data_IF_579729623931
#
_entry.id   IF_579729623931
#
_cell.length_a   1.000
_cell.length_b   1.000
_cell.length_c   1.000
_cell.angle_alpha   90.00
_cell.angle_beta   90.00
_cell.angle_gamma   90.00
#
_symmetry.space_group_name_H-M   'P 1'
#
loop_
_entity.id
_entity.type
_entity.pdbx_description
1 polymer ?
#
# COMPACT_ATOMS: atom_id res chain seq x y z
N UNK A 1 5.50 -10.15 -6.72
CA UNK A 1 5.52 -11.69 -6.81
C UNK A 1 4.42 -11.55 -6.15
N UNK A 2 3.30 -12.58 -6.81
CA UNK A 2 1.84 -13.43 -6.04
C UNK A 2 3.23 -14.86 -5.57
N UNK A 3 3.76 -14.27 -4.41
CA UNK A 3 4.68 -16.30 -4.14
C UNK A 3 2.56 -17.06 -4.05
N UNK A 4 3.55 -18.20 -4.24
CA UNK A 4 2.60 -19.13 -4.26
C UNK A 4 1.85 -19.54 -3.23
N UNK A 5 0.69 -20.21 -3.41
CA UNK A 5 0.41 -20.93 -1.75
C UNK A 5 1.31 -21.96 -1.59
N UNK A 6 1.18 -22.21 -0.51
CA UNK A 6 1.88 -23.55 0.29
C UNK A 6 1.57 -24.91 -0.46
N UNK A 7 2.38 -25.31 -0.48
CA UNK A 7 2.84 -26.74 -1.02
C UNK A 7 1.46 -27.99 -0.44
N UNK A 8 0.44 -28.84 -1.03
CA UNK A 8 -0.27 -29.29 -0.25
C UNK A 8 0.67 -30.45 0.50
N UNK A 9 1.39 -31.46 0.39
CA UNK A 9 2.48 -31.71 1.14
C UNK A 9 2.96 -31.14 2.90
N UNK A 10 3.32 -30.26 2.18
CA UNK A 10 3.51 -29.10 3.50
C UNK A 10 2.31 -28.78 4.81
N UNK A 11 1.17 -28.33 3.43
CA UNK A 11 0.20 -27.98 4.47
C UNK A 11 -0.37 -29.19 5.74
N UNK A 12 -0.37 -30.45 4.88
CA UNK A 12 -0.73 -31.74 5.37
C UNK A 12 0.27 -31.76 7.07
N UNK A 13 1.10 -31.68 7.10
CA UNK A 13 1.96 -31.44 8.42
C UNK A 13 1.58 -30.31 8.90
N UNK A 14 0.83 -29.95 8.95
CA UNK A 14 0.21 -28.55 9.84
C UNK A 14 -1.28 -28.95 10.26
N UNK A 15 -2.38 -30.16 9.77
CA UNK A 15 -2.94 -30.46 10.27
C UNK A 15 -3.42 -31.14 11.78
N UNK A 16 -2.35 -31.61 11.93
CA UNK A 16 -2.02 -32.35 13.20
C UNK A 16 -2.63 -31.79 14.00
N UNK A 17 -3.61 -31.87 14.42
CA UNK A 17 -4.94 -31.24 15.94
C UNK A 17 -4.27 -31.58 17.11
N UNK A 18 -3.94 -32.84 17.57
CA UNK A 18 -3.53 -33.24 18.74
C UNK A 18 -2.17 -33.32 19.44
N UNK A 19 -0.90 -33.06 17.94
CA UNK A 19 0.36 -32.68 18.49
C UNK A 19 0.75 -31.03 18.74
N UNK A 20 1.60 -31.11 19.69
CA UNK A 20 2.13 -29.73 20.32
C UNK A 20 2.31 -28.88 19.28
N UNK A 21 2.02 -27.62 19.10
CA UNK A 21 2.63 -26.38 18.39
C UNK A 21 4.33 -26.95 18.25
N UNK A 22 5.11 -27.04 19.49
CA UNK A 22 6.29 -27.86 18.85
C UNK A 22 6.85 -28.73 18.00
N UNK A 23 5.49 -30.25 18.54
CA UNK A 23 6.13 -30.78 17.69
C UNK A 23 5.89 -31.07 16.43
N UNK A 24 5.15 -30.25 15.77
CA UNK A 24 4.33 -29.51 14.55
C UNK A 24 5.19 -28.88 13.83
N UNK A 25 5.99 -28.03 14.53
CA UNK A 25 7.02 -27.15 14.24
C UNK A 25 8.12 -28.09 13.70
N UNK A 26 8.48 -28.73 14.62
CA UNK A 26 9.87 -29.90 14.31
C UNK A 26 9.60 -30.55 12.97
N UNK A 27 8.58 -31.19 13.19
CA UNK A 27 8.16 -31.64 11.96
C UNK A 27 7.64 -31.43 10.41
N UNK A 28 7.66 -30.07 10.39
CA UNK A 28 7.43 -28.95 9.65
C UNK A 28 8.42 -28.65 9.04
N UNK A 29 9.15 -28.21 10.03
CA UNK A 29 11.21 -27.82 10.11
C UNK A 29 11.63 -28.94 9.25
N UNK A 30 11.55 -29.68 9.47
CA UNK A 30 12.54 -31.18 8.84
C UNK A 30 12.36 -31.61 7.68
N UNK A 31 11.38 -31.07 7.27
CA UNK A 31 10.99 -31.01 5.53
C UNK A 31 11.67 -30.07 4.83
N UNK A 32 11.78 -28.66 5.29
CA UNK A 32 11.99 -27.62 4.94
C UNK A 32 13.59 -27.50 4.59
N UNK A 33 14.60 -26.79 3.48
CA UNK A 33 15.28 -25.86 3.14
C UNK A 33 15.79 -24.91 4.20
N UNK A 34 16.60 -25.21 5.22
CA UNK A 34 16.79 -23.50 5.78
C UNK A 34 17.16 -22.55 4.90
N UNK A 35 17.38 -22.67 3.88
CA UNK A 35 17.60 -20.92 3.12
C UNK A 35 15.96 -20.87 2.51
N UNK A 36 14.93 -22.07 2.28
CA UNK A 36 13.88 -21.71 1.70
C UNK A 36 12.93 -21.00 2.84
N UNK A 37 13.38 -20.62 4.30
CA UNK A 37 12.29 -20.66 5.10
C UNK A 37 11.43 -19.06 5.08
N UNK A 38 12.36 -18.18 4.34
CA UNK A 38 11.34 -16.64 4.15
C UNK A 38 10.39 -17.15 3.17
N UNK A 39 10.50 -17.88 2.05
CA UNK A 39 9.76 -18.46 0.94
C UNK A 39 8.66 -19.27 1.49
N UNK A 40 9.03 -19.74 1.95
CA UNK A 40 7.80 -20.91 3.01
C UNK A 40 6.95 -20.04 3.55
N UNK A 41 7.81 -19.35 4.45
CA UNK A 41 6.32 -18.33 5.65
C UNK A 41 5.75 -17.42 4.58
N UNK A 42 6.28 -16.46 3.71
CA UNK A 42 5.16 -16.22 2.88
C UNK A 42 4.16 -16.94 2.04
N UNK A 43 4.43 -18.53 1.81
CA UNK A 43 3.46 -19.35 1.48
C UNK A 43 2.35 -19.87 2.36
N UNK A 44 2.98 -19.58 3.51
CA UNK A 44 2.21 -20.00 4.90
C UNK A 44 1.30 -18.68 4.77
N UNK A 45 1.85 -17.26 4.63
CA UNK A 45 0.82 -16.28 4.88
C UNK A 45 -0.30 -15.77 3.64
N UNK A 46 0.69 -16.40 2.62
CA UNK A 46 -0.82 -16.42 1.46
C UNK A 46 -1.71 -17.04 1.91
N UNK A 47 -1.21 -18.52 2.17
CA UNK A 47 -2.60 -19.74 2.07
C UNK A 47 -3.38 -19.09 3.50
N UNK A 48 -3.05 -18.52 4.37
CA UNK A 48 -3.84 -18.38 5.68
C UNK A 48 -4.68 -16.81 4.82
N UNK A 49 -4.05 -16.14 4.23
CA UNK A 49 -5.17 -15.20 3.51
C UNK A 49 -6.17 -15.23 2.38
N UNK A 50 -5.77 -16.44 1.85
CA UNK A 50 -6.64 -17.20 0.71
C UNK A 50 -7.41 -18.14 1.33
N UNK A 51 -7.45 -18.60 2.45
CA UNK A 51 -8.32 -19.56 3.29
C UNK A 51 -9.78 -18.33 3.67
N UNK A 52 -9.14 -16.97 4.43
CA UNK A 52 -9.92 -16.09 4.42
C UNK A 52 -10.84 -15.89 3.73
N UNK A 53 -10.27 -15.28 2.34
CA UNK A 53 -11.30 -14.78 1.57
C UNK A 53 -11.81 -15.63 0.61
N UNK A 54 -11.50 -16.89 0.60
CA UNK A 54 -12.31 -17.67 -0.48
C UNK A 54 -13.03 -19.43 0.34
N UNK A 55 -13.11 -19.43 1.28
CA UNK A 55 -14.32 -20.43 2.25
C UNK A 55 -14.49 -21.56 1.23
N UNK A 56 -15.51 -21.44 0.28
CA UNK A 56 -16.26 -22.27 -0.46
C UNK A 56 -14.75 -22.86 -1.17
N UNK A 57 -14.09 -22.40 -1.38
CA UNK A 57 -12.47 -23.31 -2.05
C UNK A 57 -11.59 -24.10 -1.26
N UNK A 58 -11.54 -23.41 0.03
CA UNK A 58 -10.55 -24.05 1.18
C UNK A 58 -10.89 -24.92 1.52
N UNK A 59 -12.22 -25.60 1.85
CA UNK A 59 -12.88 -26.95 2.56
C UNK A 59 -11.98 -27.88 1.53
N UNK A 60 -12.56 -27.69 -0.18
CA UNK A 60 -12.21 -28.37 -1.15
C UNK A 60 -10.62 -28.48 -1.51
N UNK A 61 -9.75 -27.56 -1.37
CA UNK A 61 -8.14 -27.21 -1.08
C UNK A 61 -7.65 -28.66 -0.05
N UNK A 62 -8.13 -28.85 1.60
CA UNK A 62 -8.02 -29.54 2.30
C UNK A 62 -8.19 -31.01 2.34
N UNK A 63 -9.70 -30.84 1.51
CA UNK A 63 -10.54 -32.37 0.73
C UNK A 63 -9.55 -33.03 0.16
N UNK A 64 -9.25 -32.00 -0.82
CA UNK A 64 -7.81 -32.74 -2.02
C UNK A 64 -6.92 -33.04 -1.48
N UNK A 65 -6.04 -32.21 -0.30
CA UNK A 65 -5.06 -32.05 0.16
C UNK A 65 -4.96 -33.61 1.13
N UNK A 66 -6.23 -34.23 2.00
CA UNK A 66 -6.01 -35.09 2.55
C UNK A 66 -6.93 -36.38 2.06
N UNK A 67 -6.91 -36.14 0.52
CA UNK A 67 -7.56 -37.40 -0.19
C UNK A 67 -6.60 -38.61 0.09
N UNK A 68 -6.21 -39.31 0.97
CA UNK A 68 -5.93 -40.57 0.67
C UNK A 68 -7.01 -41.73 0.60
N UNK A 69 -8.05 -41.50 -0.05
CA UNK A 69 -9.70 -42.15 0.05
C UNK A 69 -9.98 -42.29 0.76
N UNK A 70 -10.31 -41.41 1.71
CA UNK A 70 -11.21 -41.36 2.96
C UNK A 70 -12.08 -40.08 2.90
N UNK A 71 -13.32 -40.34 2.96
CA UNK A 71 -14.49 -39.15 3.37
C UNK A 71 -14.54 -38.28 4.89
N UNK A 72 -13.37 -37.61 5.01
CA UNK A 72 -13.71 -36.69 6.45
C UNK A 72 -15.28 -36.90 6.90
N UNK A 73 -15.23 -36.70 7.75
CA UNK A 73 -16.84 -35.93 8.40
C UNK A 73 -16.33 -34.42 8.71
N UNK A 74 -17.30 -33.44 8.48
CA UNK A 74 -17.03 -32.13 8.73
C UNK A 74 -16.86 -32.01 10.33
N UNK A 75 -16.93 -32.35 11.35
CA UNK A 75 -15.32 -32.63 12.38
C UNK A 75 -14.58 -32.68 12.58
N UNK A 76 -14.27 -33.74 11.48
CA UNK A 76 -12.51 -34.32 11.48
C UNK A 76 -11.98 -32.49 10.30
N UNK A 77 -12.56 -32.15 9.16
CA UNK A 77 -12.49 -31.07 8.74
C UNK A 77 -12.11 -29.84 9.30
N UNK A 78 -12.94 -29.61 9.90
CA UNK A 78 -13.21 -28.43 10.90
C UNK A 78 -11.67 -28.63 11.70
N UNK A 79 -11.66 -29.90 12.20
CA UNK A 79 -10.17 -30.30 13.03
C UNK A 79 -9.40 -29.69 12.61
N UNK A 80 -9.23 -30.23 11.57
CA UNK A 80 -8.16 -29.98 10.07
C UNK A 80 -7.64 -28.50 10.04
N UNK A 81 -8.81 -27.63 9.90
CA UNK A 81 -9.01 -26.18 9.30
C UNK A 81 -8.16 -25.91 10.74
N UNK A 82 -8.90 -26.17 11.67
CA UNK A 82 -8.38 -25.34 12.69
C UNK A 82 -7.15 -25.68 13.43
N UNK A 83 -6.35 -26.93 13.03
CA UNK A 83 -5.39 -27.19 13.29
C UNK A 83 -4.50 -26.64 12.04
N UNK A 84 -4.93 -26.51 10.95
CA UNK A 84 -3.72 -25.75 10.30
C UNK A 84 -3.48 -24.79 10.20
N UNK A 85 -4.85 -23.12 10.66
CA UNK A 85 -4.33 -22.38 10.80
C UNK A 85 -3.71 -21.62 12.09
N UNK A 86 -3.55 -22.71 13.47
CA UNK A 86 -3.02 -22.43 14.36
C UNK A 86 -1.58 -22.75 14.11
N UNK A 87 -1.33 -24.00 14.06
CA UNK A 87 -0.23 -24.20 13.12
C UNK A 87 0.34 -23.13 12.59
N UNK A 88 0.16 -22.34 11.39
CA UNK A 88 0.49 -21.87 10.29
C UNK A 88 0.75 -20.23 11.39
N UNK A 89 0.14 -19.71 11.77
CA UNK A 89 0.38 -18.80 12.74
C UNK A 89 1.36 -19.26 13.87
N UNK A 90 1.71 -20.41 14.32
CA UNK A 90 2.66 -20.19 15.46
C UNK A 90 4.20 -20.54 14.30
N UNK A 91 4.37 -21.17 13.51
CA UNK A 91 5.26 -21.15 12.38
C UNK A 91 5.67 -20.04 11.69
N UNK A 92 4.97 -18.94 11.49
CA UNK A 92 5.72 -17.69 11.31
C UNK A 92 6.03 -16.97 12.36
N UNK A 93 5.77 -17.34 13.75
CA UNK A 93 6.36 -16.71 14.90
C UNK A 93 7.96 -17.63 15.46
N UNK A 94 7.39 -18.78 15.02
CA UNK A 94 8.61 -19.80 15.06
C UNK A 94 9.85 -19.58 14.24
N UNK A 95 9.77 -18.96 12.70
CA UNK A 95 10.76 -18.63 12.19
C UNK A 95 11.56 -17.78 12.30
N UNK A 96 10.87 -16.85 13.15
CA UNK A 96 11.48 -15.04 13.58
C UNK A 96 11.57 -15.03 15.02
N UNK A 97 11.37 -16.04 15.67
CA UNK A 97 11.40 -15.75 16.81
C UNK A 97 12.84 -15.16 17.68
N UNK A 98 13.72 -15.61 16.85
CA UNK A 98 15.23 -14.64 17.50
C UNK A 98 14.86 -13.29 16.99
N UNK A 99 14.03 -12.78 16.60
CA UNK A 99 13.91 -10.97 16.57
C UNK A 99 12.97 -11.03 17.56
N UNK A 100 13.12 -9.41 18.02
CA UNK A 100 12.42 -8.59 18.87
C UNK A 100 10.81 -8.84 18.25
N UNK A 101 9.56 -9.16 18.87
CA UNK A 101 8.07 -8.77 18.31
C UNK A 101 8.09 -7.37 17.23
N UNK A 102 8.59 -6.40 17.50
CA UNK A 102 8.77 -5.48 17.10
C UNK A 102 9.13 -5.15 15.37
N UNK A 103 10.44 -5.98 15.48
CA UNK A 103 10.95 -6.19 14.16
C UNK A 103 10.55 -7.44 13.23
N UNK A 104 9.45 -7.83 13.76
CA UNK A 104 8.80 -9.47 12.61
C UNK A 104 8.26 -9.14 11.57
N UNK A 105 8.39 -9.37 10.79
CA UNK A 105 8.40 -9.61 9.54
C UNK A 105 6.72 -9.76 9.25
N UNK A 106 5.96 -10.75 9.66
CA UNK A 106 4.60 -10.82 10.04
C UNK A 106 3.85 -9.82 11.12
N UNK A 107 3.93 -8.56 11.96
CA UNK A 107 3.51 -8.02 12.57
C UNK A 107 2.37 -7.21 11.82
N UNK A 108 2.66 -6.65 10.95
CA UNK A 108 0.98 -6.18 10.11
C UNK A 108 0.59 -6.93 10.36
N UNK A 109 0.42 -8.64 9.23
CA UNK A 109 -0.47 -9.70 9.47
C UNK A 109 -1.52 -9.81 10.75
N UNK A 110 -0.45 -9.59 12.02
CA UNK A 110 -0.91 -10.37 13.38
C UNK A 110 -1.49 -9.09 13.80
N UNK A 111 -1.59 -7.33 13.69
CA UNK A 111 -2.43 -6.27 13.84
C UNK A 111 -3.53 -6.43 13.23
N UNK A 112 -3.76 -7.04 11.83
CA UNK A 112 -4.79 -6.95 11.03
C UNK A 112 -5.95 -8.10 11.20
N UNK A 113 -4.88 -9.21 11.70
CA UNK A 113 -6.56 -10.09 12.56
C UNK A 113 -6.61 -9.37 13.72
N UNK A 114 -6.13 -8.79 14.34
CA UNK A 114 -6.74 -8.56 15.73
C UNK A 114 -7.77 -7.48 15.19
N UNK A 115 -7.13 -6.39 14.56
CA UNK A 115 -8.28 -4.87 14.07
C UNK A 115 -9.40 -5.84 13.10
N UNK A 116 -9.28 -6.37 12.12
CA UNK A 116 -10.58 -7.14 11.52
C UNK A 116 -11.47 -7.71 12.48
N UNK A 117 -11.02 -8.52 13.50
CA UNK A 117 -11.98 -8.82 14.30
C UNK A 117 -12.62 -8.00 15.56
N UNK A 118 -11.56 -6.97 15.69
CA UNK A 118 -12.38 -5.67 16.64
C UNK A 118 -13.63 -4.85 15.63
N UNK A 119 -13.27 -4.94 14.62
CA UNK A 119 -14.02 -3.84 13.62
C UNK A 119 -15.05 -4.51 13.25
N UNK A 120 -15.33 -6.21 13.11
CA UNK A 120 -16.50 -7.10 12.98
C UNK A 120 -17.31 -6.66 14.14
N UNK A 121 -17.03 -7.69 15.10
CA UNK A 121 -17.31 -7.66 16.39
C UNK A 121 -17.24 -6.80 17.50
N UNK A 122 -16.33 -5.86 17.69
CA UNK A 122 -16.74 -4.12 18.11
C UNK A 122 -17.17 -4.63 19.85
N UNK A 123 -17.07 -3.19 20.35
CA UNK A 123 -17.55 -3.25 21.50
C UNK A 123 -19.45 -3.82 21.97
N UNK A 124 -19.80 -4.33 20.97
CA UNK A 124 -20.90 -5.25 21.46
C UNK A 124 -20.59 -6.82 21.65
N UNK A 125 -19.56 -7.42 21.29
CA UNK A 125 -19.05 -8.80 21.82
C UNK A 125 -18.56 -8.02 23.66
N UNK A 126 -17.89 -7.17 23.96
CA UNK A 126 -17.69 -7.07 25.76
C UNK A 126 -18.84 -6.98 26.21
N UNK A 127 -19.66 -6.31 25.48
CA UNK A 127 -21.15 -6.00 26.51
C UNK A 127 -21.95 -7.11 26.44
N UNK A 128 -21.47 -8.54 26.05
CA UNK A 128 -22.64 -9.53 26.06
C UNK A 128 -23.71 -9.62 25.25
N UNK A 129 -23.97 -8.14 24.18
CA UNK A 129 -25.13 -8.30 23.91
C UNK A 129 -25.09 -8.76 22.33
N UNK A 130 -25.73 -10.05 22.05
CA UNK A 130 -25.02 -10.61 21.05
C UNK A 130 -26.37 -10.61 19.85
N UNK A 131 -26.01 -9.44 19.22
CA UNK A 131 -27.07 -9.57 18.13
C UNK A 131 -26.08 -8.62 16.85
N UNK A 132 -24.95 -9.72 16.61
CA UNK A 132 -23.79 -9.27 15.44
C UNK A 132 -25.30 -8.96 14.07
N UNK A 133 -24.95 -7.64 13.34
CA UNK A 133 -25.43 -7.81 11.89
C UNK A 133 -24.48 -8.82 11.39
N UNK A 134 -25.14 -9.92 10.88
CA UNK A 134 -24.48 -10.54 9.67
C UNK A 134 -24.05 -10.22 8.47
N UNK A 135 -22.45 -9.67 8.42
CA UNK A 135 -22.40 -8.70 7.59
C UNK A 135 -21.47 -9.96 6.76
N UNK A 136 -21.44 -9.78 5.08
CA UNK A 136 -21.66 -11.12 4.74
C UNK A 136 -19.95 -11.64 4.10
N UNK A 137 -19.17 -10.52 4.83
CA UNK A 137 -18.01 -10.95 4.97
C UNK A 137 -17.06 -12.36 5.58
N UNK A 138 -17.80 -12.41 7.00
CA UNK A 138 -17.25 -13.48 7.73
C UNK A 138 -18.70 -15.32 7.84
N UNK A 139 -18.34 -15.35 6.69
CA UNK A 139 -19.32 -16.39 6.21
C UNK A 139 -18.61 -17.74 6.00
N UNK A 140 -17.36 -18.13 5.74
CA UNK A 140 -16.00 -18.34 5.20
C UNK A 140 -15.20 -19.29 5.96
N UNK A 141 -15.06 -19.11 7.44
CA UNK A 141 -14.75 -19.70 8.09
C UNK A 141 -14.92 -20.17 9.31
N UNK A 142 -15.28 -20.85 10.17
CA UNK A 142 -16.02 -20.78 11.38
C UNK A 142 -16.05 -19.80 12.42
N UNK A 143 -17.02 -19.01 13.21
CA UNK A 143 -16.13 -18.04 14.10
C UNK A 143 -15.72 -18.39 15.12
N UNK A 144 -15.71 -19.90 15.45
CA UNK A 144 -15.27 -20.04 16.88
C UNK A 144 -13.81 -20.23 16.48
N UNK A 145 -13.44 -20.68 14.85
CA UNK A 145 -11.78 -20.75 14.42
C UNK A 145 -11.23 -19.39 14.33
N UNK A 146 -11.96 -18.77 14.37
CA UNK A 146 -11.61 -17.09 13.89
C UNK A 146 -11.26 -16.29 14.98
N UNK A 147 -12.00 -16.75 16.42
CA UNK A 147 -12.12 -15.81 17.57
C UNK A 147 -10.77 -16.98 18.19
N UNK A 148 -10.76 -18.32 18.08
CA UNK A 148 -9.75 -18.47 18.59
C UNK A 148 -7.99 -18.61 18.33
N UNK A 149 -8.37 -18.32 16.44
CA UNK A 149 -7.18 -17.66 15.77
C UNK A 149 -6.46 -16.42 16.61
N UNK A 150 -7.60 -15.32 17.04
CA UNK A 150 -7.32 -13.87 17.26
C UNK A 150 -7.00 -13.86 18.83
N UNK A 151 -6.64 -14.96 19.18
CA UNK A 151 -6.35 -15.25 20.62
C UNK A 151 -5.23 -15.56 21.20
N UNK A 152 -4.61 -16.69 20.21
CA UNK A 152 -3.75 -17.02 19.49
C UNK A 152 -2.38 -15.89 18.97
N UNK A 153 -2.97 -15.32 18.52
CA UNK A 153 -1.99 -13.72 17.89
C UNK A 153 -1.97 -13.27 18.72
N UNK A 154 -3.14 -12.47 19.62
CA UNK A 154 -2.80 -11.77 21.12
C UNK A 154 -2.14 -12.98 21.86
N UNK A 155 -1.67 -13.57 21.79
CA UNK A 155 -0.72 -14.63 22.92
C UNK A 155 0.85 -14.23 22.50
N UNK A 156 0.99 -14.35 21.11
CA UNK A 156 2.09 -14.25 19.81
C UNK A 156 2.48 -12.43 20.65
N UNK A 157 1.75 -11.61 20.38
CA UNK A 157 2.20 -10.03 20.85
C UNK A 157 2.30 -10.08 21.94
N UNK A 158 1.67 -10.41 23.32
CA UNK A 158 1.90 -10.72 24.69
C UNK A 158 3.71 -11.23 24.72
N UNK A 159 3.88 -11.52 24.32
CA UNK A 159 5.74 -12.13 24.25
C UNK A 159 5.40 -13.81 24.75
N UNK A 160 4.09 -14.37 24.63
CA UNK A 160 3.77 -15.49 25.05
C UNK A 160 4.47 -16.72 24.18
N UNK A 161 4.52 -16.48 23.00
CA UNK A 161 4.81 -17.44 22.08
C UNK A 161 5.29 -19.03 22.51
N UNK A 162 6.71 -18.51 23.38
CA UNK A 162 7.45 -19.81 24.06
C UNK A 162 6.17 -20.66 24.53
N UNK A 163 5.66 -20.21 25.72
CA UNK A 163 4.55 -20.50 26.07
C UNK A 163 3.79 -21.56 25.29
N UNK A 164 3.32 -20.60 24.29
CA UNK A 164 2.31 -21.73 23.73
C UNK A 164 2.85 -22.62 23.31
N UNK A 165 3.93 -22.98 22.62
CA UNK A 165 4.48 -24.37 22.02
C UNK A 165 4.02 -25.97 22.73
N UNK A 166 3.99 -25.23 24.26
CA UNK A 166 3.33 -26.60 24.85
C UNK A 166 2.25 -27.37 24.46
N UNK A 167 1.62 -26.54 24.18
CA UNK A 167 -0.26 -26.44 23.74
C UNK A 167 -0.26 -26.98 22.31
N UNK A 168 -1.32 -27.97 21.96
CA UNK A 168 -1.76 -28.34 20.88
C UNK A 168 -2.82 -27.99 20.25
N UNK A 169 -2.94 -27.48 18.93
CA UNK A 169 -4.38 -27.04 18.21
C UNK A 169 -5.71 -26.89 19.22
N UNK A 170 -5.82 -28.43 19.31
CA UNK A 170 -6.85 -29.13 20.22
C UNK A 170 -7.28 -28.37 21.67
N UNK A 171 -6.06 -28.24 22.08
CA UNK A 171 -6.11 -27.90 24.14
C UNK A 171 -6.13 -26.46 23.96
N UNK A 172 -5.53 -25.73 22.89
CA UNK A 172 -6.33 -23.88 22.67
C UNK A 172 -7.32 -23.83 22.25
N UNK A 173 -7.91 -24.31 21.57
CA UNK A 173 -9.33 -24.24 21.09
C UNK A 173 -10.36 -24.73 22.29
N UNK A 174 -10.29 -25.97 22.73
CA UNK A 174 -10.46 -26.16 23.70
C UNK A 174 -10.38 -25.62 25.22
N UNK A 175 -9.82 -25.03 25.39
CA UNK A 175 -8.99 -24.81 27.02
C UNK A 175 -8.79 -23.11 27.31
N UNK A 176 -8.05 -22.96 25.92
CA UNK A 176 -7.25 -21.63 26.22
C UNK A 176 -7.95 -20.77 25.45
N UNK A 177 -8.83 -20.55 24.76
CA UNK A 177 -9.42 -19.58 24.01
C UNK A 177 -10.23 -18.40 24.72
N UNK A 178 -10.93 -19.28 26.34
CA UNK A 178 -11.82 -18.41 27.10
C UNK A 178 -10.98 -17.96 28.43
N UNK A 179 -9.03 -18.73 28.52
CA UNK A 179 -8.77 -18.02 29.43
C UNK A 179 -7.72 -16.61 28.64
N UNK A 180 -7.61 -16.74 27.86
CA UNK A 180 -6.85 -15.60 26.60
C UNK A 180 -8.11 -14.64 26.81
N UNK A 181 -9.27 -14.63 26.87
CA UNK A 181 -10.25 -13.67 26.16
C UNK A 181 -9.93 -12.45 26.99
N UNK A 182 -9.91 -12.56 28.35
CA UNK A 182 -9.54 -11.69 29.09
C UNK A 182 -8.42 -10.84 29.12
N UNK A 183 -7.44 -10.77 28.21
CA UNK A 183 -6.29 -10.08 27.86
C UNK A 183 -5.93 -8.88 26.94
N UNK A 184 -6.79 -8.21 27.32
CA UNK A 184 -6.45 -6.44 26.58
C UNK A 184 -5.32 -6.07 26.16
N UNK A 185 -4.98 -7.02 24.89
CA UNK A 185 -3.72 -6.01 24.38
C UNK A 185 -4.08 -4.62 23.69
N UNK A 186 -3.22 -3.77 23.98
CA UNK A 186 -3.12 -2.47 23.07
C UNK A 186 -2.15 -2.53 21.80
N UNK A 187 -3.17 -2.88 20.78
CA UNK A 187 -2.91 -2.89 19.46
C UNK A 187 -1.77 -2.17 19.18
N UNK A 188 -2.08 -0.60 19.21
CA UNK A 188 -2.04 0.81 19.03
C UNK A 188 -0.12 0.76 19.46
N UNK A 189 0.19 -0.33 20.37
CA UNK A 189 1.67 -0.12 20.59
C UNK A 189 2.37 -0.93 19.28
N UNK A 190 1.34 -1.95 18.53
CA UNK A 190 2.06 -2.38 17.69
C UNK A 190 2.21 -1.96 16.03
N UNK A 191 1.04 -0.87 16.50
CA UNK A 191 0.78 0.19 15.05
C UNK A 191 1.91 1.17 15.61
N UNK A 192 2.02 1.62 16.18
CA UNK A 192 3.42 2.56 16.09
C UNK A 192 4.23 2.05 15.84
N UNK A 193 4.69 0.95 16.41
CA UNK A 193 5.74 0.06 15.47
C UNK A 193 6.27 -0.58 14.02
N UNK A 194 4.52 -0.34 13.67
CA UNK A 194 4.75 -0.72 12.06
C UNK A 194 4.54 0.93 11.40
N UNK A 195 4.08 1.58 11.68
CA UNK A 195 4.51 3.70 11.06
C UNK A 195 6.12 3.62 11.67
N UNK A 196 6.69 3.46 12.63
CA UNK A 196 8.06 3.67 12.59
C UNK A 196 8.52 2.94 11.91
N UNK A 197 8.50 1.54 11.28
CA UNK A 197 9.10 0.87 10.00
C UNK A 197 8.34 1.35 8.92
N UNK A 198 7.67 2.31 8.64
CA UNK A 198 7.08 2.87 7.52
C UNK A 198 6.16 1.98 6.82
N UNK A 199 6.09 0.94 7.42
CA UNK A 199 4.54 0.23 6.75
C UNK A 199 3.36 0.75 6.83
N UNK A 200 2.85 1.35 7.91
CA UNK A 200 1.76 1.95 8.20
C UNK A 200 2.11 3.85 8.19
N UNK A 201 1.28 4.55 7.42
CA UNK A 201 0.90 5.83 7.17
C UNK A 201 1.18 6.26 9.18
N UNK A 202 2.34 7.20 9.45
CA UNK A 202 1.97 8.15 10.63
C UNK A 202 0.46 9.06 10.45
N UNK A 203 -0.73 8.52 11.28
CA UNK A 203 -1.84 9.90 11.57
C UNK A 203 -1.21 10.71 11.92
N UNK A 204 -1.96 11.81 10.55
CA UNK A 204 -1.42 13.01 10.24
C UNK A 204 -1.49 13.86 11.88
N UNK A 205 -0.49 14.05 12.35
CA UNK A 205 -0.40 14.58 13.58
C UNK A 205 -1.43 15.86 13.84
N UNK A 206 -2.86 15.99 14.23
CA UNK A 206 -3.60 16.79 14.06
C UNK A 206 -2.80 18.31 14.92
N UNK A 207 -1.89 19.02 14.44
CA UNK A 207 -1.43 19.78 15.19
C UNK A 207 -2.40 20.12 15.92
N UNK A 208 -2.56 19.93 17.57
CA UNK A 208 -3.21 20.38 18.29
C UNK A 208 -2.84 22.01 18.66
N UNK A 209 -2.96 22.84 17.80
CA UNK A 209 -2.85 24.30 18.00
C UNK A 209 -3.51 24.49 19.35
N UNK A 210 -2.58 25.21 20.44
CA UNK A 210 -2.87 25.34 21.43
C UNK A 210 -3.36 26.86 21.46
N UNK A 211 -4.13 27.30 20.40
CA UNK A 211 -5.07 28.51 20.20
C UNK A 211 -5.59 28.87 21.67
N UNK A 212 -4.93 29.97 22.44
CA UNK A 212 -5.50 30.58 23.02
C UNK A 212 -6.28 31.53 22.46
N UNK A 213 -7.62 31.58 22.90
CA UNK A 213 -8.76 32.33 22.53
C UNK A 213 -8.54 33.68 22.53
N UNK A 214 -8.87 34.08 21.26
CA UNK A 214 -9.72 35.27 21.31
C UNK A 214 -11.00 35.45 20.84
N UNK A 215 -12.04 36.05 21.67
CA UNK A 215 -13.58 36.00 21.19
C UNK A 215 -13.68 36.87 19.61
N UNK A 216 -14.37 36.78 19.20
CA UNK A 216 -15.45 37.21 18.40
C UNK A 216 -14.68 37.91 16.84
N UNK A 217 -15.41 36.62 15.83
CA UNK A 217 -15.40 37.61 14.26
C UNK A 217 -16.35 36.08 13.50
N UNK A 218 -17.68 36.53 13.51
CA UNK A 218 -18.49 35.82 12.53
C UNK A 218 -18.04 36.13 11.33
N UNK A 219 -17.68 34.93 10.39
CA UNK A 219 -18.19 35.23 8.91
C UNK A 219 -17.47 33.83 8.55
N UNK A 220 -18.20 32.59 8.45
CA UNK A 220 -17.56 31.25 7.80
C UNK A 220 -18.62 30.53 6.79
N UNK A 221 -18.46 31.45 5.75
CA UNK A 221 -19.28 30.29 4.49
C UNK A 221 -19.18 28.78 4.37
N UNK A 222 -19.78 27.92 5.45
CA UNK A 222 -19.90 26.75 4.87
C UNK A 222 -20.38 26.43 4.05
N UNK A 223 -19.64 25.98 2.80
CA UNK A 223 -20.30 25.42 1.90
C UNK A 223 -21.06 24.11 2.49
N UNK A 224 -22.49 23.89 2.47
CA UNK A 224 -23.13 22.88 2.41
C UNK A 224 -23.62 21.56 1.67
N UNK A 225 -23.31 20.35 2.11
CA UNK A 225 -23.49 19.41 1.29
C UNK A 225 -25.32 19.22 1.01
N UNK A 226 -25.59 20.08 -0.39
CA UNK A 226 -26.65 19.97 -1.25
C UNK A 226 -26.66 20.12 -2.25
N UNK A 227 -26.10 18.83 -3.03
CA UNK A 227 -26.01 19.01 -4.60
C UNK A 227 -27.50 18.28 -5.21
N UNK A 228 -28.12 19.24 -4.99
CA UNK A 228 -29.27 19.67 -5.52
C UNK A 228 -29.32 19.76 -7.20
N UNK A 229 -29.21 18.91 -7.99
CA UNK A 229 -30.04 19.42 -9.61
C UNK A 229 -29.35 20.41 -10.45
N UNK A 230 -28.54 19.64 -11.67
CA UNK A 230 -28.45 20.36 -12.78
C UNK A 230 -29.34 21.49 -13.10
N UNK A 231 -29.78 22.12 -12.82
CA UNK A 231 -31.00 23.27 -13.19
C UNK A 231 -30.59 24.41 -13.85
N UNK A 232 -30.04 24.67 -14.59
CA UNK A 232 -30.24 26.30 -15.57
C UNK A 232 -29.13 27.17 -14.86
N UNK A 233 -28.21 26.73 -14.33
CA UNK A 233 -27.54 28.50 -13.82
C UNK A 233 -26.49 28.37 -15.10
N UNK A 234 -25.97 30.06 -15.33
CA UNK A 234 -25.49 29.94 -16.14
C UNK A 234 -24.65 29.60 -16.55
N UNK A 235 -24.29 28.69 -17.82
CA UNK A 235 -22.64 28.33 -18.51
C UNK A 235 -21.34 28.90 -18.01
N UNK A 236 -21.92 29.91 -17.58
CA UNK A 236 -20.27 30.61 -17.18
C UNK A 236 -19.82 30.70 -15.82
N UNK A 237 -21.26 30.86 -14.84
CA UNK A 237 -21.27 30.70 -13.60
C UNK A 237 -20.46 29.45 -13.06
N UNK A 238 -21.20 28.31 -13.18
CA UNK A 238 -20.36 27.18 -13.32
C UNK A 238 -19.07 26.66 -13.38
N UNK A 239 -18.70 27.28 -15.10
CA UNK A 239 -17.00 27.46 -14.94
C UNK A 239 -16.43 28.12 -14.29
N UNK A 240 -17.06 29.16 -13.68
CA UNK A 240 -15.90 29.96 -12.88
C UNK A 240 -15.93 28.87 -11.09
N UNK A 241 -16.91 28.48 -10.97
CA UNK A 241 -16.80 27.31 -9.89
C UNK A 241 -15.88 26.27 -10.24
N UNK A 242 -16.20 25.80 -11.28
CA UNK A 242 -15.08 24.52 -11.30
C UNK A 242 -13.66 24.67 -12.28
N UNK A 243 -13.53 25.57 -11.96
CA UNK A 243 -12.20 26.43 -12.53
C UNK A 243 -11.45 27.01 -10.72
N UNK A 244 -12.17 27.71 -9.92
CA UNK A 244 -11.97 27.58 -8.52
C UNK A 244 -11.73 26.94 -7.48
N UNK A 245 -12.49 25.41 -7.76
CA UNK A 245 -12.31 24.29 -7.07
C UNK A 245 -11.22 23.72 -7.32
N UNK A 246 -10.59 23.96 -8.91
CA UNK A 246 -9.65 23.13 -9.66
C UNK A 246 -8.15 23.67 -8.63
N UNK A 247 -8.51 25.17 -8.54
CA UNK A 247 -7.26 26.10 -7.68
C UNK A 247 -6.82 25.51 -6.58
N UNK A 248 -8.07 25.26 -6.10
CA UNK A 248 -7.80 24.94 -4.58
C UNK A 248 -7.74 23.61 -4.32
N UNK A 249 -7.42 22.63 -5.31
CA UNK A 249 -7.28 21.47 -4.99
C UNK A 249 -5.22 21.35 -4.73
N UNK A 250 -5.05 22.24 -5.13
CA UNK A 250 -3.30 22.53 -4.75
C UNK A 250 -3.02 22.57 -3.44
N UNK A 251 -4.06 23.11 -2.38
CA UNK A 251 -4.06 23.37 -1.29
C UNK A 251 -4.67 22.32 -0.47
N UNK A 252 -5.93 21.76 -0.66
CA UNK A 252 -6.58 20.92 0.04
C UNK A 252 -7.07 20.08 -0.23
N UNK A 253 -7.61 18.79 0.54
CA UNK A 253 -7.95 17.42 0.47
C UNK A 253 -9.41 17.33 -0.17
N UNK A 254 -9.47 16.89 -1.08
CA UNK A 254 -10.92 16.92 -1.64
C UNK A 254 -11.83 16.14 -1.28
N UNK A 255 -12.87 16.13 -0.98
CA UNK A 255 -14.32 14.99 -0.94
C UNK A 255 -14.36 14.15 -1.88
N UNK A 256 -14.60 12.52 -2.06
CA UNK A 256 -14.83 11.92 -2.80
C UNK A 256 -15.87 12.37 -4.32
N UNK A 257 -17.05 13.06 -3.09
CA UNK A 257 -18.14 13.15 -4.11
C UNK A 257 -17.88 14.51 -4.71
N UNK A 258 -17.29 15.58 -4.29
CA UNK A 258 -16.28 16.94 -4.78
C UNK A 258 -15.82 16.43 -6.16
N UNK A 259 -14.58 15.31 -5.91
CA UNK A 259 -14.02 14.78 -7.05
C UNK A 259 -15.15 14.35 -7.94
N UNK A 260 -15.79 13.30 -8.07
CA UNK A 260 -16.81 12.93 -8.92
C UNK A 260 -17.93 14.15 -9.40
N UNK A 261 -17.90 14.87 -8.91
CA UNK A 261 -18.99 16.13 -9.14
C UNK A 261 -17.94 17.28 -10.44
N UNK A 262 -16.93 17.36 -9.91
CA UNK A 262 -16.31 17.85 -10.94
C UNK A 262 -16.16 17.24 -12.22
N UNK A 263 -15.08 16.31 -11.96
CA UNK A 263 -15.03 15.30 -13.17
C UNK A 263 -16.31 15.31 -14.26
N UNK A 264 -17.47 14.90 -13.57
CA UNK A 264 -18.63 14.85 -14.10
C UNK A 264 -19.01 16.43 -15.26
N UNK A 265 -18.94 17.36 -14.46
CA UNK A 265 -18.86 18.72 -15.42
C UNK A 265 -17.87 19.12 -16.09
N UNK A 266 -16.45 18.82 -16.01
CA UNK A 266 -15.34 18.88 -17.32
C UNK A 266 -15.38 17.54 -18.00
N UNK A 267 -16.39 16.46 -17.83
CA UNK A 267 -17.07 15.41 -18.84
C UNK A 267 -17.57 16.01 -19.47
N UNK A 268 -18.68 16.73 -18.91
CA UNK A 268 -20.02 18.03 -20.07
C UNK A 268 -19.79 18.75 -20.68
N UNK A 269 -18.59 19.36 -19.82
CA UNK A 269 -18.50 21.14 -21.15
C UNK A 269 -16.46 21.03 -20.88
N UNK A 270 -16.18 19.91 -21.90
CA UNK A 270 -14.85 19.43 -22.35
C UNK A 270 -13.94 21.38 -22.34
N UNK A 271 -14.82 22.26 -22.76
CA UNK A 271 -14.33 23.61 -23.37
C UNK A 271 -13.57 24.41 -22.20
N UNK A 272 -13.81 23.73 -20.81
CA UNK A 272 -13.26 24.30 -19.60
C UNK A 272 -11.92 23.83 -20.13
N UNK A 273 -11.74 22.87 -20.46
CA UNK A 273 -10.19 22.13 -20.67
C UNK A 273 -9.28 23.08 -21.34
N UNK A 274 -8.65 24.77 -20.93
CA UNK A 274 -8.09 25.57 -21.20
C UNK A 274 -6.58 25.28 -21.41
N UNK A 275 -5.59 25.70 -22.40
CA UNK A 275 -4.20 25.67 -22.13
C UNK A 275 -3.55 25.61 -20.72
N UNK A 276 -4.28 27.29 -20.40
CA UNK A 276 -3.84 27.71 -19.05
C UNK A 276 -4.40 26.48 -17.73
N UNK A 277 -5.25 25.70 -17.75
CA UNK A 277 -5.96 24.77 -16.92
C UNK A 277 -4.52 23.69 -17.41
N UNK A 278 -4.11 23.31 -17.83
CA UNK A 278 -3.32 22.07 -18.18
C UNK A 278 -1.86 22.47 -18.07
N UNK A 279 -1.28 23.87 -18.11
CA UNK A 279 -0.14 24.31 -17.56
C UNK A 279 -0.13 24.69 -16.02
N UNK A 280 -1.27 24.97 -15.29
CA UNK A 280 -1.42 25.20 -14.12
C UNK A 280 -1.16 23.60 -13.56
N UNK A 281 -1.91 22.88 -14.15
CA UNK A 281 -2.23 21.67 -13.54
C UNK A 281 -1.00 20.79 -14.04
N UNK A 282 -0.01 21.33 -15.14
CA UNK A 282 1.56 20.51 -14.97
C UNK A 282 2.28 21.35 -13.55
N UNK A 283 2.02 22.29 -13.52
CA UNK A 283 3.15 23.39 -12.63
C UNK A 283 2.55 22.80 -11.15
N UNK A 284 1.26 21.92 -10.90
CA UNK A 284 1.10 21.92 -9.59
C UNK A 284 1.00 20.19 -9.38
N UNK A 285 1.43 19.80 -10.09
CA UNK A 285 1.41 18.29 -10.15
C UNK A 285 2.40 17.65 -9.30
N UNK A 286 3.28 18.08 -8.71
CA UNK A 286 3.83 17.10 -7.57
C UNK A 286 3.30 17.31 -5.96
N UNK A 287 2.33 18.23 -5.99
CA UNK A 287 1.69 18.63 -4.97
C UNK A 287 0.19 18.28 -4.86
N UNK A 288 -0.37 18.04 -6.23
CA UNK A 288 -1.74 17.15 -6.28
C UNK A 288 -1.46 15.63 -6.51
N UNK A 289 -0.66 14.81 -6.53
CA UNK A 289 -0.53 13.96 -6.37
C UNK A 289 -0.20 13.41 -5.10
N UNK A 290 0.57 13.98 -3.72
CA UNK A 290 0.52 13.93 -2.66
C UNK A 290 -0.84 14.07 -2.22
N UNK A 291 -1.58 15.00 -2.30
CA UNK A 291 -2.64 15.38 -1.70
C UNK A 291 -3.92 14.83 -2.04
N UNK A 292 -4.32 14.94 -3.24
CA UNK A 292 -5.33 14.34 -4.06
C UNK A 292 -5.12 13.43 -5.45
N UNK A 293 -4.42 12.45 -4.91
CA UNK A 293 -4.16 11.57 -5.89
C UNK A 293 -5.11 10.95 -6.59
N UNK A 294 -6.09 10.58 -6.25
CA UNK A 294 -7.36 10.31 -6.98
C UNK A 294 -8.19 11.18 -8.19
N UNK A 295 -7.71 12.29 -7.52
CA UNK A 295 -8.46 13.62 -8.92
C UNK A 295 -7.48 13.82 -9.79
N UNK A 296 -6.46 13.84 -8.98
CA UNK A 296 -4.88 13.61 -10.20
C UNK A 296 -4.94 12.42 -11.31
N UNK A 297 -5.34 11.84 -11.18
CA UNK A 297 -5.69 10.21 -11.90
C UNK A 297 -6.52 10.98 -12.68
N UNK A 298 -7.52 11.12 -12.03
CA UNK A 298 -8.79 11.43 -13.32
C UNK A 298 -8.83 12.55 -14.06
N UNK A 299 -8.08 13.28 -13.63
CA UNK A 299 -7.91 15.00 -14.62
C UNK A 299 -7.04 14.95 -15.74
N UNK A 300 -6.02 13.83 -15.06
CA UNK A 300 -4.62 13.45 -15.98
C UNK A 300 -4.90 12.45 -17.29
N UNK A 301 -6.30 10.95 -16.85
CA UNK A 301 -7.18 10.59 -17.71
C UNK A 301 -7.77 11.62 -18.74
N UNK A 302 -8.30 12.30 -18.19
CA UNK A 302 -9.47 13.20 -18.92
C UNK A 302 -8.56 14.07 -20.48
N UNK A 303 -7.71 14.34 -19.61
CA UNK A 303 -6.65 15.45 -20.28
C UNK A 303 -6.02 14.82 -21.49
N UNK A 304 -5.21 13.56 -20.85
CA UNK A 304 -4.25 12.86 -21.87
C UNK A 304 -4.97 12.12 -22.82
N UNK A 305 -5.86 11.08 -21.94
CA UNK A 305 -6.59 10.07 -22.42
C UNK A 305 -7.80 10.75 -23.52
N UNK A 306 -8.88 11.71 -23.47
CA UNK A 306 -10.06 12.12 -24.16
C UNK A 306 -9.75 12.67 -25.99
N UNK A 307 -9.83 11.63 -26.63
CA UNK A 307 -10.08 11.70 -27.88
C UNK A 307 -10.03 13.26 -28.22
N UNK A 308 -10.92 13.94 -28.25
CA UNK A 308 -11.39 15.60 -28.64
C UNK A 308 -10.23 16.07 -28.24
N UNK A 309 -10.23 16.20 -27.03
CA UNK A 309 -8.07 17.08 -26.55
C UNK A 309 -7.31 16.60 -27.07
N UNK A 310 -7.06 15.34 -27.06
CA UNK A 310 -5.79 15.05 -28.42
C UNK A 310 -5.71 15.79 -29.44
N UNK A 311 -6.42 15.56 -30.16
CA UNK A 311 -6.51 16.20 -31.44
C UNK A 311 -6.50 17.66 -31.75
N UNK A 312 -6.94 18.85 -30.34
CA UNK A 312 -7.08 20.32 -30.45
C UNK A 312 -5.54 20.83 -30.21
N UNK A 313 -5.16 20.91 -31.65
CA UNK A 313 -3.74 21.74 -31.59
C UNK A 313 -3.52 23.02 -31.00
N UNK A 314 -4.40 23.81 -29.87
CA UNK A 314 -4.16 24.55 -28.97
C UNK A 314 -3.51 23.96 -28.06
N UNK A 315 -4.15 22.77 -27.45
CA UNK A 315 -3.51 21.57 -26.70
C UNK A 315 -2.28 20.71 -26.55
N UNK A 316 -1.73 20.99 -27.48
CA UNK A 316 -0.81 20.17 -28.29
C UNK A 316 0.89 20.33 -27.31
N UNK A 317 1.02 21.73 -27.04
CA UNK A 317 1.99 21.93 -26.47
C UNK A 317 2.00 22.09 -24.97
N UNK A 318 0.79 22.35 -24.05
CA UNK A 318 0.55 22.05 -22.74
C UNK A 318 0.34 21.08 -22.16
N UNK A 319 -0.05 20.00 -23.28
CA UNK A 319 -0.08 18.58 -23.24
C UNK A 319 1.54 17.81 -23.14
N UNK A 320 1.84 18.54 -24.32
CA UNK A 320 3.53 18.34 -23.50
C UNK A 320 4.10 18.77 -22.61
N UNK A 321 3.76 19.73 -22.30
CA UNK A 321 4.38 20.50 -20.91
C UNK A 321 4.13 19.47 -19.51
N UNK A 322 2.55 18.96 -19.71
CA UNK A 322 2.07 18.14 -18.63
C UNK A 322 3.05 16.58 -18.94
N UNK A 323 3.35 16.09 -19.86
CA UNK A 323 3.90 14.96 -20.04
C UNK A 323 5.42 15.19 -19.55
N UNK A 324 5.80 16.20 -19.87
CA UNK A 324 7.29 16.74 -19.24
C UNK A 324 7.16 16.84 -17.94
N UNK A 325 5.98 17.13 -17.02
CA UNK A 325 5.63 17.59 -15.84
C UNK A 325 5.87 16.02 -15.07
N UNK A 326 5.19 14.66 -15.87
CA UNK A 326 4.68 13.46 -15.46
C UNK A 326 6.75 12.61 -15.33
N UNK A 327 7.66 13.07 -16.26
CA UNK A 327 8.58 12.69 -16.31
C UNK A 327 9.50 13.26 -14.78
N UNK A 328 8.93 14.71 -14.31
CA UNK A 328 9.80 15.34 -13.24
C UNK A 328 9.45 14.59 -11.89
N UNK A 329 8.47 13.64 -11.63
CA UNK A 329 7.67 13.10 -10.38
C UNK A 329 8.72 12.81 -9.52
N UNK A 330 8.69 13.37 -8.23
CA UNK A 330 9.21 12.50 -7.55
C UNK A 330 9.28 10.57 -7.66
N UNK A 331 10.53 9.95 -7.02
CA UNK A 331 10.66 8.78 -7.02
C UNK A 331 10.11 7.99 -5.85
N UNK A 332 8.73 8.39 -5.33
CA UNK A 332 7.78 7.95 -4.23
C UNK A 332 6.76 6.87 -4.93
N UNK A 333 5.65 5.82 -3.84
CA UNK A 333 5.17 5.41 -4.49
C UNK A 333 4.03 5.94 -5.29
N UNK A 334 3.37 6.57 -4.34
CA UNK A 334 2.70 7.55 -5.29
C UNK A 334 2.59 8.25 -6.77
N UNK A 335 3.87 8.97 -7.18
CA UNK A 335 3.98 8.72 -8.84
C UNK A 335 4.21 7.57 -9.47
N UNK A 336 4.76 6.37 -9.21
CA UNK A 336 4.98 5.22 -9.52
C UNK A 336 3.79 4.70 -9.88
N UNK A 337 2.95 5.02 -8.88
CA UNK A 337 1.22 4.37 -8.95
C UNK A 337 0.40 5.24 -10.08
N UNK A 338 0.59 6.34 -10.46
CA UNK A 338 -0.19 7.51 -11.27
C UNK A 338 0.48 6.69 -12.92
N UNK A 339 1.76 6.67 -12.49
CA UNK A 339 2.60 6.84 -14.07
C UNK A 339 1.70 5.21 -14.57
N UNK A 340 2.16 3.93 -13.68
CA UNK A 340 1.61 2.83 -13.96
C UNK A 340 0.45 2.90 -14.49
N UNK A 341 -0.68 3.72 -13.36
CA UNK A 341 -2.23 3.63 -13.54
C UNK A 341 -2.34 3.98 -15.32
N UNK A 342 -1.94 5.63 -15.54
CA UNK A 342 -1.87 6.13 -16.51
C UNK A 342 -1.96 5.34 -17.58
N UNK A 343 -0.55 4.22 -17.90
CA UNK A 343 -0.10 3.02 -18.64
C UNK A 343 -1.10 2.34 -18.77
N UNK A 344 -1.42 1.83 -18.13
CA UNK A 344 -2.79 0.99 -18.20
C UNK A 344 -3.86 1.12 -18.29
N UNK A 345 -4.18 2.78 -18.36
CA UNK A 345 -5.04 3.12 -19.03
C UNK A 345 -4.84 3.78 -20.48
N UNK A 346 -4.15 3.43 -21.13
CA UNK A 346 -3.42 3.70 -22.02
C UNK A 346 -3.67 5.51 -22.41
N UNK A 347 -3.52 6.26 -21.47
CA UNK A 347 -3.50 7.82 -21.66
C UNK A 347 -2.37 8.10 -22.21
N UNK A 348 -0.90 7.47 -22.05
CA UNK A 348 0.27 8.35 -22.56
C UNK A 348 0.56 7.33 -23.86
N UNK A 349 0.74 8.46 -25.39
CA UNK A 349 1.06 7.45 -26.52
C UNK A 349 2.69 7.01 -26.70
N UNK A 350 3.59 7.89 -25.87
CA UNK A 350 4.66 7.76 -26.21
C UNK A 350 5.29 7.22 -24.89
N UNK A 351 5.05 5.74 -24.61
CA UNK A 351 5.05 4.62 -23.27
C UNK A 351 6.61 5.14 -23.01
N UNK A 352 8.16 4.80 -23.94
CA UNK A 352 9.15 4.99 -23.93
C UNK A 352 9.80 5.68 -23.53
N UNK A 353 8.91 6.92 -24.04
CA UNK A 353 9.67 8.40 -23.77
C UNK A 353 9.02 8.87 -22.17
N UNK A 354 8.53 8.61 -21.52
CA UNK A 354 7.01 8.87 -20.54
C UNK A 354 8.13 8.16 -19.07
N UNK A 355 8.79 6.48 -19.74
CA UNK A 355 9.30 5.93 -18.37
C UNK A 355 10.82 6.15 -18.32
N UNK A 356 11.21 6.13 -19.89
CA UNK A 356 12.69 6.71 -19.52
C UNK A 356 13.24 7.64 -19.03
N UNK A 357 12.33 9.44 -19.58
CA UNK A 357 12.61 10.37 -18.72
C UNK A 357 12.37 10.34 -17.27
N UNK A 358 11.08 9.57 -16.59
CA UNK A 358 10.73 9.28 -14.97
C UNK A 358 11.70 8.48 -14.87
N UNK A 359 12.71 7.25 -14.75
CA UNK A 359 13.87 6.50 -14.91
C UNK A 359 14.56 7.04 -14.46
N UNK A 360 15.56 8.49 -15.74
CA UNK A 360 16.80 8.46 -15.96
C UNK A 360 16.33 9.65 -14.55
N UNK A 361 15.26 10.37 -14.52
CA UNK A 361 14.94 11.85 -13.14
C UNK A 361 15.33 11.26 -11.84
N UNK A 362 14.43 9.77 -12.11
CA UNK A 362 14.72 9.42 -10.59
C UNK A 362 15.89 8.89 -10.35
N UNK A 363 16.72 8.21 -11.14
CA UNK A 363 18.53 8.24 -10.57
C UNK A 363 19.35 8.94 -10.37
N UNK A 364 19.24 9.99 -11.08
CA UNK A 364 19.70 11.12 -11.00
C UNK A 364 19.11 11.27 -9.58
N UNK A 365 18.49 11.86 -8.64
CA UNK A 365 17.54 12.53 -7.78
C UNK A 365 18.29 11.33 -6.81
N UNK A 366 18.62 10.00 -7.29
CA UNK A 366 18.58 8.84 -6.14
C UNK A 366 20.35 9.18 -6.00
N UNK A 367 21.30 9.47 -7.00
CA UNK A 367 22.60 9.66 -7.31
C UNK A 367 22.91 10.96 -6.53
N UNK A 368 21.85 11.91 -6.28
CA UNK A 368 22.56 13.31 -5.02
C UNK A 368 22.04 12.88 -3.65
N UNK A 369 21.74 11.41 -3.29
CA UNK A 369 20.87 11.31 -2.23
C UNK A 369 22.35 10.77 -1.52
N UNK A 370 22.92 10.12 -2.12
CA UNK A 370 24.33 9.73 -2.14
C UNK A 370 25.51 10.65 -1.62
N UNK A 371 25.28 11.36 -2.51
CA UNK A 371 26.88 12.85 -2.48
C UNK A 371 27.20 13.30 -1.10
N UNK A 372 27.91 12.87 -0.38
CA UNK A 372 28.14 12.86 0.89
C UNK A 372 28.81 14.41 0.99
N UNK A 373 28.90 15.35 0.33
CA UNK A 373 30.40 16.28 0.28
C UNK A 373 29.42 17.96 0.72
N UNK A 374 28.10 17.36 1.21
CA UNK A 374 27.59 18.77 2.32
C UNK A 374 28.23 18.73 3.34
N UNK A 375 29.37 19.31 3.79
CA UNK A 375 30.29 19.99 4.92
C UNK A 375 30.69 21.40 4.44
N UNK A 376 29.99 21.71 3.32
CA UNK A 376 30.02 23.14 3.21
C UNK A 376 29.29 23.63 2.94
N UNK A 377 29.31 25.34 3.62
CA UNK A 377 28.61 26.30 3.33
C UNK A 377 28.07 26.90 2.26
N UNK A 378 28.54 26.40 1.25
CA UNK A 378 28.19 26.53 0.12
C UNK A 378 27.03 25.59 -1.04
N UNK A 379 26.48 24.78 -0.52
CA UNK A 379 25.90 24.07 -0.79
C UNK A 379 24.00 24.57 -0.79
N UNK A 380 23.87 25.43 0.13
CA UNK A 380 22.87 26.23 0.07
C UNK A 380 21.73 26.86 -0.77
N UNK A 381 23.49 27.50 -1.79
CA UNK A 381 22.98 28.21 -2.92
C UNK A 381 22.92 27.29 -4.66
N UNK A 382 22.76 25.67 -4.28
CA UNK A 382 23.29 24.81 -5.41
C UNK A 382 21.58 23.74 -5.35
N UNK A 383 20.61 23.86 -4.05
CA UNK A 383 19.64 23.75 -3.64
C UNK A 383 18.59 24.70 -3.97
N UNK A 384 19.19 25.55 -4.34
CA UNK A 384 17.98 26.90 -4.88
C UNK A 384 17.99 26.65 -6.42
N UNK A 385 19.37 26.56 -6.95
CA UNK A 385 19.81 26.54 -8.55
C UNK A 385 19.08 24.92 -9.74
N UNK A 386 18.91 23.61 -8.26
CA UNK A 386 18.19 22.61 -9.40
C UNK A 386 16.83 22.75 -9.17
N UNK A 387 16.21 24.45 -8.70
CA UNK A 387 14.77 24.67 -8.37
C UNK A 387 14.23 26.13 -9.49
N UNK A 388 15.58 26.52 -9.71
CA UNK A 388 15.48 27.68 -10.43
C UNK A 388 15.93 27.73 -12.24
N UNK A 389 16.35 26.16 -12.66
CA UNK A 389 16.52 25.83 -13.66
C UNK A 389 15.30 25.16 -14.32
N UNK A 390 14.23 24.97 -13.71
CA UNK A 390 12.77 24.86 -14.60
C UNK A 390 12.16 25.99 -14.15
N UNK A 391 11.37 26.80 -15.65
CA UNK A 391 11.38 28.23 -15.28
C UNK A 391 10.02 28.77 -15.36
N UNK A 392 9.28 27.68 -14.69
CA UNK A 392 7.58 28.08 -14.21
C UNK A 392 7.37 28.02 -12.95
N UNK A 393 8.53 27.31 -11.49
CA UNK A 393 7.97 27.28 -10.16
C UNK A 393 8.87 29.35 -9.85
N UNK A 394 7.93 30.00 -9.94
CA UNK A 394 8.62 31.35 -8.69
C UNK A 394 8.62 31.16 -7.50
N UNK A 395 9.32 31.25 -6.67
CA UNK A 395 9.01 30.85 -4.99
C UNK A 395 7.29 31.96 -4.84
N UNK A 396 6.74 31.44 -4.52
CA UNK A 396 5.26 31.84 -4.28
C UNK A 396 5.63 32.19 -2.37
N UNK A 397 6.16 33.28 -2.01
CA UNK A 397 6.29 33.78 -0.79
C UNK A 397 5.34 33.65 0.09
N UNK A 398 4.42 32.78 -0.02
CA UNK A 398 3.38 32.69 1.29
C UNK A 398 2.99 30.98 1.28
N UNK A 399 3.18 30.66 2.82
CA UNK A 399 2.70 29.45 3.38
C UNK A 399 3.74 28.18 2.46
N UNK A 400 4.44 28.30 3.40
CA UNK A 400 5.61 27.03 3.46
C UNK A 400 4.67 25.68 4.13
N UNK A 401 5.01 25.06 2.98
CA UNK A 401 4.58 23.27 3.38
C UNK A 401 6.03 22.89 3.58
N UNK A 402 5.95 22.46 5.32
CA UNK A 402 7.19 21.70 5.42
C UNK A 402 7.74 21.04 4.26
N UNK A 403 8.86 21.58 3.73
CA UNK A 403 9.93 20.78 2.83
C UNK A 403 10.42 19.57 3.40
N UNK A 404 9.36 18.53 2.97
CA UNK A 404 9.90 17.10 3.30
C UNK A 404 11.76 17.27 3.35
N UNK A 405 12.02 17.08 4.35
CA UNK A 405 13.58 16.69 4.62
C UNK A 405 14.25 16.12 3.52
N UNK A 406 14.19 15.72 2.62
CA UNK A 406 14.62 14.83 1.53
C UNK A 406 15.82 13.93 2.78
N UNK A 407 15.71 12.59 2.60
CA UNK A 407 16.06 11.66 3.30
C UNK A 407 17.31 11.82 2.56
N UNK A 408 19.11 12.05 3.08
CA UNK A 408 20.32 11.63 2.75
C UNK A 408 20.80 10.24 3.08
N UNK A 409 21.73 9.79 2.52
CA UNK A 409 22.53 8.61 2.59
C UNK A 409 22.49 7.53 2.45
N UNK A 410 22.87 6.60 1.97
CA UNK A 410 23.08 5.33 1.53
C UNK A 410 21.73 4.52 2.35
N UNK A 411 21.16 4.43 3.24
CA UNK A 411 19.79 4.27 3.58
C UNK A 411 18.81 5.01 2.96
N UNK A 412 18.69 6.07 2.66
CA UNK A 412 17.22 6.55 1.58
C UNK A 412 17.77 5.65 0.02
N UNK A 413 19.34 6.25 -0.31
CA UNK A 413 19.95 5.65 -1.99
C UNK A 413 18.82 4.03 -1.75
N UNK A 414 18.80 3.18 -0.78
CA UNK A 414 18.60 1.85 -0.96
C UNK A 414 17.34 1.33 -0.61
N UNK A 415 16.49 2.46 0.17
CA UNK A 415 15.17 2.36 0.00
C UNK A 415 14.88 2.77 -1.88
N UNK A 416 14.87 3.93 -2.33
CA UNK A 416 14.58 4.60 -3.40
C UNK A 416 14.69 3.74 -4.74
N UNK A 417 16.42 3.47 -4.39
CA UNK A 417 16.81 1.87 -5.45
C UNK A 417 15.30 0.70 -5.36
N UNK A 418 15.08 0.15 -4.12
CA UNK A 418 13.76 -0.83 -3.76
C UNK A 418 12.60 -0.39 -4.27
N UNK A 419 12.45 0.67 -4.33
CA UNK A 419 11.31 1.22 -5.03
C UNK A 419 11.08 0.87 -6.72
N UNK A 420 12.29 1.65 -6.76
CA UNK A 420 12.59 1.84 -8.90
C UNK A 420 12.21 -0.22 -8.96
N UNK A 421 13.06 -0.95 -8.82
CA UNK A 421 13.66 -1.83 -8.53
C UNK A 421 11.50 -2.75 -9.12
N UNK A 422 10.78 -2.30 -8.18
CA UNK A 422 9.44 -2.58 -7.64
C UNK A 422 8.69 -2.09 -9.12
N UNK A 423 9.16 -0.91 -9.07
CA UNK A 423 8.24 -0.01 -10.10
C UNK A 423 8.36 -0.43 -11.87
N UNK A 424 9.69 -0.72 -11.87
CA UNK A 424 10.36 -1.30 -13.36
C UNK A 424 9.81 -3.06 -13.70
N UNK A 425 9.57 -3.76 -12.13
CA UNK A 425 9.26 -5.11 -12.25
C UNK A 425 7.92 -5.16 -12.94
N UNK A 426 7.26 -3.89 -12.40
CA UNK A 426 5.52 -4.04 -12.23
C UNK A 426 5.34 -3.80 -14.00
N UNK A 427 6.33 -2.81 -14.40
CA UNK A 427 6.01 -2.62 -15.66
C UNK A 427 6.64 -3.76 -16.76
N UNK A 428 7.04 -4.58 -16.71
CA UNK A 428 7.36 -5.40 -17.02
C UNK A 428 6.79 -6.81 -17.14
N UNK A 429 5.88 -7.03 -15.88
CA UNK A 429 5.09 -7.90 -15.34
C UNK A 429 3.41 -8.29 -15.99
N UNK A 430 3.20 -6.75 -16.14
CA UNK A 430 2.36 -5.97 -16.91
C UNK A 430 2.32 -6.01 -18.16
N UNK A 431 3.70 -5.88 -18.34
CA UNK A 431 3.73 -5.94 -20.46
C UNK A 431 3.50 -4.55 -20.47
N UNK A 432 3.93 -3.43 -19.69
CA UNK A 432 3.89 -2.01 -20.36
C UNK A 432 5.34 -1.69 -20.77
N UNK A 433 6.21 -2.63 -20.76
CA UNK A 433 7.75 -2.50 -21.45
C UNK A 433 8.17 -3.89 -20.97
N UNK A 434 8.58 -4.31 -22.11
CA UNK A 434 9.72 -5.14 -22.22
C UNK A 434 11.13 -4.71 -21.31
N UNK A 435 11.49 -5.96 -21.12
CA UNK A 435 13.19 -6.03 -19.93
C UNK A 435 14.20 -5.50 -21.28
N UNK A 436 13.95 -5.54 -22.32
CA UNK A 436 14.76 -4.99 -23.49
C UNK A 436 15.22 -3.35 -24.08
N UNK A 437 13.25 -3.10 -23.40
CA UNK A 437 13.34 -1.75 -23.73
C UNK A 437 13.96 -1.05 -22.56
N UNK A 438 14.06 -1.45 -21.55
CA UNK A 438 14.51 -0.90 -20.09
C UNK A 438 15.83 -1.61 -19.80
N UNK A 439 16.55 -2.41 -20.69
CA UNK A 439 17.97 -2.61 -20.78
C UNK A 439 18.96 -1.49 -20.00
N UNK A 440 19.01 -0.50 -20.48
CA UNK A 440 19.87 0.57 -20.06
C UNK A 440 19.77 1.11 -18.72
N UNK A 441 18.08 0.99 -18.16
CA UNK A 441 18.34 1.41 -16.61
C UNK A 441 18.24 0.42 -15.99
N UNK A 442 18.01 -0.53 -16.32
CA UNK A 442 18.30 -2.23 -15.62
C UNK A 442 19.91 -2.58 -15.28
N UNK A 443 20.76 -1.98 -16.24
CA UNK A 443 22.26 -2.47 -16.12
C UNK A 443 22.32 -1.21 -15.38
N UNK A 444 22.19 0.01 -15.83
CA UNK A 444 22.84 1.07 -14.32
C UNK A 444 22.40 0.52 -13.05
N UNK A 445 20.98 0.66 -13.32
CA UNK A 445 20.46 -0.15 -11.34
C UNK A 445 21.80 -1.25 -10.80
N UNK A 446 21.73 -2.34 -11.86
CA UNK A 446 22.84 -3.43 -11.78
C UNK A 446 24.08 -3.15 -11.21
N UNK A 447 24.49 -2.30 -12.09
CA UNK A 447 26.05 -1.76 -12.10
C UNK A 447 26.34 -0.88 -10.98
N UNK A 448 25.93 0.37 -11.18
CA UNK A 448 25.59 1.19 -10.05
C UNK A 448 25.23 1.05 -8.72
N UNK A 449 24.66 -0.04 -8.39
CA UNK A 449 24.25 0.13 -6.84
C UNK A 449 24.26 -1.70 -6.83
N UNK A 450 24.84 -2.30 -7.31
CA UNK A 450 25.23 -3.53 -7.31
C UNK A 450 25.48 -4.06 -5.68
N UNK A 451 25.97 -3.33 -4.87
CA UNK A 451 25.92 -2.91 -2.95
C UNK A 451 24.59 -3.56 -2.32
N UNK A 452 23.40 -3.02 -3.05
CA UNK A 452 21.98 -3.19 -2.57
C UNK A 452 21.76 -5.04 -3.02
N UNK A 453 21.58 -5.72 -2.23
CA UNK A 453 20.91 -6.78 -2.07
C UNK A 453 19.79 -6.74 -3.16
N UNK A 454 18.68 -5.82 -2.86
CA UNK A 454 17.45 -6.07 -3.89
C UNK A 454 18.06 -5.60 -5.22
N UNK A 455 19.14 -4.78 -5.88
CA UNK A 455 19.01 -4.37 -6.80
C UNK A 455 19.73 -5.87 -7.91
N UNK A 456 20.75 -6.04 -7.08
CA UNK A 456 21.70 -7.42 -7.43
C UNK A 456 20.54 -8.81 -7.71
N UNK A 457 19.72 -8.93 -7.05
CA UNK A 457 18.62 -9.73 -7.39
C UNK A 457 18.05 -9.40 -8.43
N UNK A 458 17.29 -8.44 -8.73
CA UNK A 458 16.37 -7.71 -9.85
C UNK A 458 17.48 -7.86 -10.87
N UNK A 459 18.80 -7.20 -10.58
CA UNK A 459 19.62 -7.24 -12.14
C UNK A 459 19.67 -8.82 -12.85
N UNK A 460 19.58 -9.77 -11.94
CA UNK A 460 19.90 -11.00 -12.03
C UNK A 460 18.86 -11.66 -12.69
N UNK A 461 17.47 -11.22 -12.14
CA UNK A 461 15.80 -11.85 -12.87
C UNK A 461 16.25 -11.14 -14.32
N UNK A 462 15.98 -10.07 -14.49
CA UNK A 462 16.06 -9.19 -15.57
C UNK A 462 16.71 -9.93 -16.80
N UNK A 463 17.53 -10.32 -16.37
CA UNK A 463 18.56 -10.36 -17.61
C UNK A 463 18.28 -12.35 -17.92
N UNK A 464 17.26 -12.81 -17.28
CA UNK A 464 16.93 -14.21 -17.64
C UNK A 464 15.16 -14.09 -18.40
N UNK A 465 15.06 -12.86 -18.44
CA UNK A 465 13.77 -12.63 -18.86
C UNK A 465 14.23 -12.00 -20.27
#
# INVERSE_FOLDING_TARGET
>A
MTTASLPPELAVLLTKYRDSFDESTVTFASKLNPDDHFTTACQLLNTLVDLETRGDQTENMFYNALQQGESLSRTELHECLAAFVFNAEYMLFQFYRQYEIRMNPFLSHWVEVIRDWEKTFGRDFHEGKQKAKTTTAIRNVDLDIFSTRVQLVRGILAGEGVKLGSYSPHEFYVFLANTFQSRIIDVSKFEESLEDMEIYDKPAKKQIEHHSTPEDIKSQTVLAPGATKWEEESSEALKDQLISIIMTTAEDHLPIETVDFVMTGLQNDISVITPNLVRFTAGQLPTTVEINFQWTVKLLELILGHRQLRADPKLSDARQELITAITRLPSTIMPMDLITTLLIRGCVEDVPWVVHGFLANALRAIEYMGSHTATSAHTQHLEQYYYESSPLITPFEGGGIPMQTVERGRAAQAQAIRLLTVFINSLVTKRLMSAQELHFEIEEIGVRYIWIPEARGFWGDMRRL
#
